data_IF_741303589700
#
_entry.id   IF_741303589700
#
_cell.length_a   1.000
_cell.length_b   1.000
_cell.length_c   1.000
_cell.angle_alpha   90.00
_cell.angle_beta   90.00
_cell.angle_gamma   90.00
#
_symmetry.space_group_name_H-M   'P 1'
#
loop_
_entity.id
_entity.type
_entity.pdbx_description
1 polymer ?
#
# COMPACT_ATOMS: atom_id res chain seq x y z
N UNK A 1 -6.72 -32.18 -55.73
CA UNK A 1 -7.72 -31.60 -55.06
C UNK A 1 -6.66 -31.12 -53.62
N UNK A 2 -6.49 -29.87 -53.65
CA UNK A 2 -7.73 -29.33 -52.81
C UNK A 2 -6.97 -28.83 -51.27
N UNK A 3 -6.50 -27.27 -51.21
CA UNK A 3 -6.55 -26.81 -49.66
C UNK A 3 -5.61 -27.17 -48.81
N UNK A 4 -4.61 -26.34 -48.41
CA UNK A 4 -4.59 -25.25 -47.85
C UNK A 4 -4.89 -25.32 -45.91
N UNK A 5 -3.96 -24.85 -45.20
CA UNK A 5 -4.26 -23.76 -44.50
C UNK A 5 -2.47 -23.72 -43.56
N UNK A 6 -2.16 -22.36 -43.66
CA UNK A 6 -1.00 -21.50 -42.97
C UNK A 6 -1.50 -21.69 -41.40
N UNK A 7 -0.50 -21.30 -40.61
CA UNK A 7 -0.78 -20.71 -39.50
C UNK A 7 0.55 -20.37 -38.69
N UNK A 8 1.50 -19.63 -38.95
CA UNK A 8 2.81 -19.36 -38.36
C UNK A 8 2.67 -18.75 -37.46
N UNK A 9 2.97 -19.59 -36.13
CA UNK A 9 3.29 -18.46 -34.75
C UNK A 9 4.24 -17.51 -34.95
N UNK A 10 4.16 -16.05 -35.18
CA UNK A 10 5.12 -14.75 -34.99
C UNK A 10 4.68 -14.90 -33.50
N UNK A 11 5.88 -14.85 -32.81
CA UNK A 11 6.13 -14.72 -31.43
C UNK A 11 6.76 -13.44 -31.40
N UNK A 12 6.27 -12.56 -31.01
CA UNK A 12 6.25 -11.01 -31.37
C UNK A 12 6.95 -10.87 -29.30
N UNK A 13 8.39 -10.96 -29.38
CA UNK A 13 9.35 -10.70 -28.03
C UNK A 13 8.46 -9.25 -27.89
N UNK A 14 8.14 -9.06 -26.55
CA UNK A 14 7.76 -8.04 -25.91
C UNK A 14 9.44 -6.60 -25.54
N UNK A 15 9.16 -6.13 -26.28
CA UNK A 15 11.06 -5.46 -26.16
C UNK A 15 10.75 -4.08 -25.16
N UNK A 16 11.51 -4.03 -23.87
CA UNK A 16 11.26 -3.13 -23.58
C UNK A 16 11.57 -1.69 -24.11
N UNK A 17 10.70 -0.18 -23.56
CA UNK A 17 10.93 0.73 -24.10
C UNK A 17 12.63 1.29 -23.65
N UNK A 18 12.75 2.23 -24.91
CA UNK A 18 13.81 2.79 -25.44
C UNK A 18 14.70 3.37 -23.73
N UNK A 19 15.24 3.70 -23.13
CA UNK A 19 16.31 4.15 -22.66
C UNK A 19 15.76 5.53 -22.21
N UNK A 20 15.23 6.50 -20.81
CA UNK A 20 15.97 7.65 -20.63
C UNK A 20 16.43 7.72 -19.54
N UNK A 21 17.82 7.92 -19.89
CA UNK A 21 19.51 7.95 -18.96
C UNK A 21 18.63 8.73 -17.62
N UNK A 22 18.83 8.11 -16.62
CA UNK A 22 19.74 8.61 -15.35
C UNK A 22 19.55 6.97 -14.34
N UNK A 23 20.69 6.32 -15.08
CA UNK A 23 21.36 5.23 -14.83
C UNK A 23 22.51 5.34 -13.24
N UNK A 24 21.98 5.58 -11.78
CA UNK A 24 22.01 5.55 -10.71
C UNK A 24 22.82 4.10 -10.83
N UNK A 25 23.77 4.01 -10.68
CA UNK A 25 25.25 3.13 -10.53
C UNK A 25 25.34 2.02 -9.18
N UNK A 26 24.07 0.87 -9.63
CA UNK A 26 24.10 -0.01 -8.46
C UNK A 26 25.16 -1.10 -9.04
N UNK A 27 26.00 -0.74 -9.86
CA UNK A 27 26.65 -1.83 -10.04
C UNK A 27 28.10 -2.24 -8.63
N UNK A 28 27.51 -2.08 -7.64
CA UNK A 28 27.99 -3.30 -6.93
C UNK A 28 27.77 -4.41 -6.96
N UNK A 29 28.64 -5.42 -7.33
CA UNK A 29 27.95 -6.81 -6.57
C UNK A 29 27.91 -7.01 -5.17
N UNK A 30 26.95 -6.20 -4.72
CA UNK A 30 26.65 -6.94 -3.12
C UNK A 30 25.61 -8.03 -3.74
N UNK A 31 25.68 -9.34 -3.10
CA UNK A 31 24.28 -10.69 -3.58
C UNK A 31 23.38 -9.63 -2.97
N UNK A 32 22.26 -9.54 -3.77
CA UNK A 32 20.83 -9.11 -3.39
C UNK A 32 20.71 -9.59 -1.88
N UNK A 33 20.57 -9.24 -1.10
CA UNK A 33 19.85 -9.97 0.20
C UNK A 33 19.05 -11.04 0.45
N UNK A 34 19.12 -11.73 0.81
CA UNK A 34 17.76 -13.08 0.65
C UNK A 34 16.72 -12.63 0.92
N UNK A 35 15.55 -11.97 0.29
CA UNK A 35 14.18 -11.92 0.77
C UNK A 35 13.74 -12.51 1.94
N UNK A 36 13.69 -11.67 2.96
CA UNK A 36 12.70 -12.98 4.20
C UNK A 36 11.48 -13.30 3.96
N UNK A 37 11.64 -14.55 4.39
CA UNK A 37 9.81 -15.12 3.74
C UNK A 37 9.44 -14.86 5.80
N UNK A 38 7.57 -14.66 5.59
CA UNK A 38 7.05 -14.82 6.75
C UNK A 38 5.60 -15.67 5.92
N UNK A 39 5.47 -16.85 6.75
CA UNK A 39 4.06 -17.86 6.72
C UNK A 39 2.83 -16.74 7.53
N UNK A 40 2.02 -16.15 6.60
CA UNK A 40 0.81 -15.92 7.23
C UNK A 40 -0.08 -16.85 8.55
N UNK A 41 -0.70 -15.96 9.30
CA UNK A 41 -2.00 -17.17 9.79
C UNK A 41 -2.47 -17.45 8.81
N UNK A 42 -3.04 -17.53 7.41
CA UNK A 42 -3.90 -18.00 6.91
C UNK A 42 -2.97 -19.29 5.93
N UNK A 43 -1.79 -19.25 6.07
CA UNK A 43 -1.17 -20.26 5.21
C UNK A 43 -0.18 -19.78 4.14
N UNK A 44 -0.59 -18.81 4.09
CA UNK A 44 0.49 -17.75 2.36
C UNK A 44 2.05 -17.97 3.27
N UNK A 45 2.83 -18.23 2.26
CA UNK A 45 4.06 -17.73 1.84
C UNK A 45 4.89 -16.28 1.60
N UNK A 46 4.60 -15.53 2.26
CA UNK A 46 4.93 -13.99 1.65
C UNK A 46 6.59 -13.79 1.96
N UNK A 47 7.00 -13.16 1.04
CA UNK A 47 8.46 -12.28 0.95
C UNK A 47 7.62 -10.88 2.08
N UNK A 48 8.44 -10.28 2.89
CA UNK A 48 8.75 -9.21 3.78
C UNK A 48 10.23 -8.73 4.25
N UNK A 49 9.44 -6.96 4.92
CA UNK A 49 11.12 -6.48 5.30
C UNK A 49 11.40 -7.23 6.91
N UNK A 50 10.18 -6.96 7.55
CA UNK A 50 9.76 -7.33 8.79
C UNK A 50 8.84 -8.53 9.13
N UNK A 51 8.80 -8.99 10.01
CA UNK A 51 7.85 -10.15 10.59
C UNK A 51 6.55 -9.21 10.96
N UNK A 52 7.30 -8.85 11.81
CA UNK A 52 6.38 -8.44 13.05
C UNK A 52 5.26 -6.88 12.90
N UNK A 53 6.12 -6.25 11.39
CA UNK A 53 5.02 -5.07 10.72
C UNK A 53 4.14 -5.98 10.22
N UNK A 54 4.47 -6.85 9.14
CA UNK A 54 3.74 -8.45 8.29
C UNK A 54 2.83 -8.98 8.95
N UNK A 55 2.76 -9.02 10.27
CA UNK A 55 2.04 -9.64 11.11
C UNK A 55 0.36 -8.46 11.33
N UNK A 56 0.96 -7.08 11.76
CA UNK A 56 -0.09 -6.02 11.88
C UNK A 56 -0.52 -5.48 10.48
N UNK A 57 -0.25 -5.75 9.30
CA UNK A 57 -1.13 -5.22 8.37
C UNK A 57 -1.51 -6.13 8.11
N UNK A 58 -1.22 -7.76 8.65
CA UNK A 58 -2.04 -8.89 8.34
C UNK A 58 -3.62 -8.71 9.29
N UNK A 59 -3.09 -8.45 10.09
CA UNK A 59 -4.32 -8.11 11.29
C UNK A 59 -5.47 -7.12 10.78
N UNK A 60 -4.70 -6.11 10.05
CA UNK A 60 -5.83 -5.24 9.34
C UNK A 60 -6.31 -5.69 7.96
N UNK A 61 -5.95 -6.13 7.62
CA UNK A 61 -6.25 -6.19 6.23
C UNK A 61 -7.77 -7.87 6.52
N UNK A 62 -6.98 -8.71 6.94
CA UNK A 62 -7.76 -9.99 7.11
C UNK A 62 -8.46 -10.35 8.23
N UNK A 63 -7.85 -9.85 9.62
CA UNK A 63 -8.50 -10.16 10.84
C UNK A 63 -9.64 -9.17 11.13
N UNK A 64 -9.59 -7.65 10.65
CA UNK A 64 -10.44 -6.74 10.73
C UNK A 64 -11.17 -6.13 9.77
N UNK A 65 -10.83 -6.56 8.35
CA UNK A 65 -11.45 -6.48 7.53
C UNK A 65 -11.56 -5.35 6.92
N UNK A 66 -10.73 -3.98 7.42
CA UNK A 66 -10.80 -2.78 7.48
C UNK A 66 -11.01 -2.15 6.06
N UNK A 67 -10.94 -2.59 4.84
CA UNK A 67 -10.61 -2.07 3.93
C UNK A 67 -12.61 -2.32 3.05
N UNK A 68 -13.39 -3.69 4.08
CA UNK A 68 -14.25 -3.78 3.58
C UNK A 68 -15.29 -3.76 4.73
N UNK A 69 -15.12 -3.34 5.63
CA UNK A 69 -16.22 -2.72 7.04
C UNK A 69 -17.26 -2.79 6.04
N UNK A 70 -17.79 -2.04 5.34
CA UNK A 70 -19.03 -1.31 4.65
C UNK A 70 -19.36 -2.06 3.75
N UNK A 71 -20.27 -3.16 4.35
CA UNK A 71 -21.50 -3.77 3.32
C UNK A 71 -21.90 -3.51 1.82
N UNK A 72 -21.85 -1.65 1.51
CA UNK A 72 -21.76 -1.40 0.25
C UNK A 72 -20.67 -2.08 -0.88
N UNK A 73 -19.53 -2.09 -0.46
CA UNK A 73 -18.35 -2.47 -1.04
C UNK A 73 -18.57 -3.72 -1.91
N UNK A 74 -18.40 -4.51 -3.13
CA UNK A 74 -18.09 -5.58 -3.45
C UNK A 74 -16.83 -5.94 -4.62
N UNK A 75 -16.37 -6.82 -4.52
CA UNK A 75 -16.05 -7.43 -5.78
C UNK A 75 -16.36 -8.76 -5.57
N UNK A 76 -16.37 -8.80 -7.12
CA UNK A 76 -16.38 -10.37 -7.81
C UNK A 76 -15.73 -10.55 -8.72
N UNK A 77 -15.78 -12.15 -9.16
CA UNK A 77 -14.80 -12.96 -10.21
C UNK A 77 -14.67 -11.96 -11.77
N UNK A 78 -13.48 -11.30 -11.52
CA UNK A 78 -12.75 -10.66 -13.22
C UNK A 78 -13.12 -9.19 -12.97
N UNK A 79 -12.78 -9.16 -11.49
CA UNK A 79 -13.00 -7.75 -11.13
C UNK A 79 -11.79 -7.13 -11.32
N UNK A 80 -11.55 -5.77 -11.81
CA UNK A 80 -10.07 -4.69 -12.15
C UNK A 80 -9.82 -4.05 -10.51
N UNK A 81 -8.55 -4.25 -9.76
CA UNK A 81 -8.34 -3.53 -8.76
C UNK A 81 -7.23 -2.82 -8.99
N UNK A 82 -6.96 -1.55 -8.69
CA UNK A 82 -5.62 -0.36 -8.71
C UNK A 82 -5.44 -0.82 -6.89
N UNK A 83 -4.41 -0.74 -6.59
CA UNK A 83 -3.87 -1.22 -5.07
C UNK A 83 -2.77 0.15 -4.94
N UNK A 84 -3.30 1.10 -4.49
CA UNK A 84 -2.26 2.48 -4.97
C UNK A 84 -1.97 2.51 -3.48
N UNK A 85 -0.58 2.84 -3.03
CA UNK A 85 0.34 2.58 -1.51
C UNK A 85 0.33 0.46 -1.64
N UNK A 86 0.60 -0.04 -2.37
CA UNK A 86 0.30 -1.51 -2.23
C UNK A 86 1.50 -2.02 -1.51
N UNK A 87 2.62 -1.71 -1.28
CA UNK A 87 3.83 -2.13 -0.26
C UNK A 87 4.16 -2.81 -0.64
N UNK A 88 3.86 -4.40 0.19
CA UNK A 88 4.51 -5.55 0.33
C UNK A 88 3.46 -7.30 -1.25
N UNK A 89 2.12 -5.86 -1.53
CA UNK A 89 1.12 -6.22 -1.80
C UNK A 89 0.09 -7.67 -1.14
N UNK A 90 0.62 -7.48 0.19
CA UNK A 90 -0.97 -8.22 1.19
C UNK A 90 -2.32 -7.87 0.79
N UNK A 91 -2.55 -6.82 0.38
CA UNK A 91 -3.91 -6.53 0.46
C UNK A 91 -4.10 -6.58 -1.02
N UNK A 92 -3.32 -6.90 -2.47
CA UNK A 92 -3.33 -7.43 -3.36
C UNK A 92 -3.56 -9.07 -3.42
N UNK A 93 -3.10 -9.43 -2.50
CA UNK A 93 -3.16 -10.95 -2.46
C UNK A 93 -4.78 -11.12 -1.59
N UNK A 94 -4.70 -10.69 -0.69
CA UNK A 94 -6.13 -10.44 -0.20
C UNK A 94 -7.55 -10.21 -1.05
N UNK A 95 -7.65 -9.09 -2.21
CA UNK A 95 -8.30 -8.92 -2.75
C UNK A 95 -8.72 -10.41 -4.30
N UNK A 96 -7.41 -10.55 -4.32
CA UNK A 96 -7.26 -11.94 -5.39
C UNK A 96 -8.09 -13.16 -4.66
N UNK A 97 -7.64 -13.39 -3.45
CA UNK A 97 -7.91 -14.66 -3.20
C UNK A 97 -9.16 -14.50 -2.03
N UNK A 98 -9.69 -13.89 -1.30
CA UNK A 98 -10.87 -13.88 -0.37
C UNK A 98 -11.77 -13.05 -0.83
N UNK A 99 -11.56 -11.87 -2.11
CA UNK A 99 -12.79 -11.19 -2.44
C UNK A 99 -12.95 -11.26 -3.91
N UNK A 100 -12.24 -11.97 -5.07
CA UNK A 100 -12.33 -12.29 -6.37
C UNK A 100 -12.17 -13.84 -6.88
N UNK A 101 -12.51 -14.59 -5.94
CA UNK A 101 -12.16 -16.55 -5.83
C UNK A 101 -11.00 -16.34 -7.00
N UNK A 102 -10.18 -15.73 -6.38
CA UNK A 102 -8.43 -16.07 -7.69
C UNK A 102 -8.74 -15.51 -9.40
N UNK A 103 -9.85 -14.57 -9.48
CA UNK A 103 -10.22 -14.28 -10.87
C UNK A 103 -10.13 -12.47 -10.59
N UNK A 104 -9.37 -11.77 -10.86
CA UNK A 104 -8.71 -10.58 -10.39
C UNK A 104 -7.75 -9.79 -11.61
N UNK A 105 -8.03 -8.47 -12.24
CA UNK A 105 -6.71 -8.23 -12.61
C UNK A 105 -6.46 -6.95 -11.83
N UNK A 106 -4.95 -7.22 -11.30
CA UNK A 106 -4.53 -6.32 -10.33
C UNK A 106 -3.36 -5.27 -10.48
N UNK A 107 -3.62 -4.19 -10.07
CA UNK A 107 -2.54 -3.23 -10.24
C UNK A 107 -1.70 -2.13 -9.28
N UNK A 108 -0.89 -2.50 -8.67
CA UNK A 108 -0.12 -2.59 -7.43
C UNK A 108 0.63 -1.27 -7.95
N UNK A 109 1.10 -0.27 -6.86
CA UNK A 109 1.81 1.06 -7.39
C UNK A 109 3.06 1.09 -5.63
N UNK A 110 4.06 0.62 -6.06
CA UNK A 110 4.67 1.35 -4.53
C UNK A 110 6.10 1.76 -5.24
N UNK A 111 6.00 3.16 -4.86
CA UNK A 111 7.08 4.14 -5.26
C UNK A 111 8.52 3.80 -4.46
N UNK A 112 8.87 2.43 -3.46
CA UNK A 112 9.71 2.49 -3.22
C UNK A 112 10.80 1.38 -3.33
N UNK A 113 12.07 1.68 -3.74
CA UNK A 113 12.67 0.18 -4.88
C UNK A 113 12.69 -0.72 -4.40
N UNK A 114 13.11 -0.92 -2.50
CA UNK A 114 13.58 -1.98 -2.33
C UNK A 114 12.12 -2.67 -1.67
N UNK A 115 11.35 -2.05 -1.39
CA UNK A 115 9.77 -2.49 -0.95
C UNK A 115 9.10 -3.08 -2.16
N UNK A 116 9.54 -2.35 -3.22
CA UNK A 116 9.13 -2.56 -4.70
C UNK A 116 9.38 -4.09 -4.98
N UNK A 117 10.46 -4.53 -4.81
CA UNK A 117 11.19 -5.91 -5.20
C UNK A 117 10.24 -6.76 -4.26
N UNK A 118 9.61 -6.43 -3.38
CA UNK A 118 8.84 -7.40 -2.35
C UNK A 118 7.39 -7.64 -2.77
N UNK A 119 6.79 -6.43 -2.82
CA UNK A 119 5.73 -6.56 -4.01
C UNK A 119 5.63 -7.40 -5.16
N UNK A 120 6.46 -7.36 -5.79
CA UNK A 120 6.68 -7.62 -7.32
C UNK A 120 7.19 -9.46 -7.06
N UNK A 121 7.88 -9.73 -5.74
CA UNK A 121 8.47 -11.36 -5.56
C UNK A 121 7.39 -11.94 -5.21
N UNK A 122 6.48 -11.53 -4.08
CA UNK A 122 4.57 -11.75 -3.79
C UNK A 122 4.08 -12.11 -4.68
N UNK A 123 3.87 -10.77 -5.80
CA UNK A 123 3.38 -11.10 -7.13
C UNK A 123 3.73 -12.42 -8.14
N UNK A 124 4.92 -12.47 -8.32
CA UNK A 124 5.58 -13.45 -9.26
C UNK A 124 5.07 -14.88 -8.17
N UNK A 125 4.85 -15.01 -7.02
CA UNK A 125 5.24 -16.22 -6.40
C UNK A 125 3.31 -16.88 -6.08
N UNK A 126 1.99 -15.29 -6.04
CA UNK A 126 0.97 -15.82 -5.90
C UNK A 126 0.20 -15.80 -7.04
N UNK A 127 1.00 -15.01 -8.17
CA UNK A 127 -0.33 -14.85 -9.09
C UNK A 127 0.23 -15.77 -11.01
N UNK A 128 1.04 -16.69 -10.32
CA UNK A 128 0.95 -17.68 -11.49
C UNK A 128 -0.34 -18.10 -12.08
N UNK A 129 -0.46 -18.39 -13.18
CA UNK A 129 -1.79 -19.25 -14.23
C UNK A 129 -2.26 -20.11 -13.37
N UNK A 130 -1.80 -21.18 -12.90
CA UNK A 130 -1.66 -22.61 -12.02
C UNK A 130 -2.60 -22.30 -11.15
N UNK A 131 -2.63 -21.25 -10.48
CA UNK A 131 -3.51 -20.60 -9.11
C UNK A 131 -4.43 -19.93 -9.73
N UNK A 132 -4.86 -19.42 -10.99
CA UNK A 132 -6.19 -18.80 -11.02
C UNK A 132 -5.97 -17.99 -12.29
N UNK A 133 -7.50 -17.36 -12.54
CA UNK A 133 -7.35 -16.36 -14.07
C UNK A 133 -6.95 -14.89 -13.53
N UNK A 134 -6.21 -14.86 -12.09
CA UNK A 134 -5.64 -13.39 -11.49
C UNK A 134 -4.52 -13.11 -12.55
N UNK A 135 -4.28 -11.69 -12.85
CA UNK A 135 -3.00 -11.50 -13.65
C UNK A 135 -2.97 -10.15 -12.71
N UNK A 136 -1.58 -9.48 -12.05
CA UNK A 136 -0.47 -8.87 -11.19
C UNK A 136 0.27 -8.04 -12.04
N UNK A 137 0.06 -6.63 -12.10
CA UNK A 137 0.80 -5.77 -12.98
C UNK A 137 1.39 -4.85 -11.52
N UNK A 138 2.77 -5.29 -10.87
CA UNK A 138 3.61 -4.78 -10.29
C UNK A 138 4.34 -3.43 -10.64
N UNK A 139 3.80 -2.49 -10.20
CA UNK A 139 4.50 -1.11 -10.66
C UNK A 139 5.24 -0.09 -9.98
N UNK A 140 6.38 0.55 -10.17
CA UNK A 140 7.47 0.66 -9.64
C UNK A 140 7.60 2.36 -9.40
N UNK A 141 6.10 2.94 -9.55
CA UNK A 141 6.22 4.36 -9.08
C UNK A 141 4.30 5.02 -8.42
N UNK A 142 4.67 5.53 -7.75
CA UNK A 142 3.91 6.09 -7.03
C UNK A 142 2.55 7.39 -7.83
N UNK A 143 1.51 7.35 -7.14
CA UNK A 143 0.46 8.03 -7.81
C UNK A 143 0.70 9.42 -6.91
N UNK A 144 0.16 10.64 -7.83
CA UNK A 144 -0.21 12.20 -7.16
C UNK A 144 -0.94 12.88 -8.67
N UNK A 145 -1.10 13.90 -7.81
CA UNK A 145 -2.02 14.83 -8.92
C UNK A 145 -0.89 15.38 -10.49
N UNK A 146 0.09 15.27 -10.51
CA UNK A 146 0.59 15.39 -11.81
C UNK A 146 2.22 14.26 -12.13
N UNK A 147 2.81 13.61 -13.35
CA UNK A 147 3.36 13.01 -13.48
C UNK A 147 4.92 13.88 -13.02
N UNK A 148 6.10 13.09 -12.85
CA UNK A 148 6.93 13.47 -12.30
C UNK A 148 8.05 12.94 -11.14
N UNK A 149 8.41 13.60 -10.58
CA UNK A 149 9.07 12.98 -9.61
C UNK A 149 9.16 13.68 -8.18
N UNK A 150 8.64 12.56 -7.46
CA UNK A 150 8.24 13.15 -5.33
C UNK A 150 9.68 12.68 -4.36
N UNK A 151 10.08 13.07 -3.54
CA UNK A 151 10.77 12.83 -2.74
C UNK A 151 10.51 12.34 -1.39
N UNK A 152 10.02 10.71 -1.06
CA UNK A 152 9.55 10.45 0.22
C UNK A 152 10.62 10.38 1.17
N UNK A 153 10.55 10.59 2.49
CA UNK A 153 10.85 10.23 3.42
C UNK A 153 10.97 8.88 4.16
N UNK A 154 11.95 7.80 3.38
CA UNK A 154 11.69 6.47 3.97
C UNK A 154 12.29 5.94 4.80
N UNK A 155 11.35 5.19 5.49
CA UNK A 155 11.44 4.50 6.64
C UNK A 155 12.01 2.91 6.50
N UNK A 156 13.08 2.58 6.37
CA UNK A 156 14.18 1.10 6.31
C UNK A 156 13.41 0.40 7.02
N UNK A 157 13.13 0.79 8.46
CA UNK A 157 12.73 -0.62 9.40
C UNK A 157 11.38 -0.39 10.49
N UNK A 158 10.68 0.51 9.50
CA UNK A 158 9.05 0.87 9.52
C UNK A 158 8.35 1.30 8.14
N UNK A 159 8.72 0.39 7.07
CA UNK A 159 8.08 1.06 5.50
C UNK A 159 6.53 1.59 5.47
N UNK A 160 5.67 1.01 6.34
CA UNK A 160 4.32 1.71 6.49
C UNK A 160 4.55 3.38 7.40
N UNK A 161 5.39 3.48 7.34
CA UNK A 161 5.69 5.07 7.71
C UNK A 161 6.28 6.41 6.91
N UNK A 162 6.33 5.23 5.27
CA UNK A 162 7.17 6.27 4.42
C UNK A 162 6.20 7.37 3.95
N UNK A 163 6.62 8.64 3.84
CA UNK A 163 5.63 9.87 3.25
C UNK A 163 6.31 10.85 2.88
N UNK A 164 5.77 10.93 1.41
CA UNK A 164 5.82 12.22 0.73
C UNK A 164 6.05 13.28 1.47
N UNK A 165 5.11 13.57 2.91
CA UNK A 165 5.14 14.92 3.26
C UNK A 165 5.66 14.71 4.56
N UNK A 166 7.03 15.69 4.51
CA UNK A 166 7.93 16.51 5.38
C UNK A 166 7.76 16.43 6.75
N UNK A 167 6.50 17.42 6.86
CA UNK A 167 6.06 17.67 8.24
C UNK A 167 5.31 17.13 9.04
N UNK A 168 4.47 16.01 8.47
CA UNK A 168 4.27 14.91 8.84
C UNK A 168 4.82 14.08 9.48
N UNK A 169 6.24 13.43 8.86
CA UNK A 169 7.31 12.91 9.42
C UNK A 169 8.16 13.21 10.65
N UNK A 170 8.24 14.38 10.33
CA UNK A 170 9.00 15.20 11.76
C UNK A 170 8.31 15.57 12.54
N UNK A 171 6.84 15.58 12.65
CA UNK A 171 5.38 15.67 13.69
C UNK A 171 5.46 14.23 14.20
N UNK A 172 5.18 13.10 13.59
CA UNK A 172 5.21 11.44 13.74
C UNK A 172 6.65 11.13 14.60
N UNK A 173 7.93 11.77 14.04
CA UNK A 173 9.12 11.56 15.03
C UNK A 173 8.99 12.55 16.07
N UNK A 174 8.54 13.25 16.09
CA UNK A 174 8.87 14.11 17.71
C UNK A 174 7.94 13.89 18.65
N UNK A 175 6.43 13.39 18.17
CA UNK A 175 5.24 12.45 18.97
C UNK A 175 6.00 11.32 19.87
N UNK A 176 6.89 10.64 18.65
CA UNK A 176 7.44 9.19 19.19
C UNK A 176 8.01 9.74 20.59
N UNK A 177 9.17 11.05 20.41
CA UNK A 177 9.73 10.98 21.34
C UNK A 177 9.12 11.38 22.70
N UNK A 178 8.36 12.52 22.40
CA UNK A 178 7.54 12.73 24.03
C UNK A 178 6.69 11.91 24.59
N UNK A 179 6.27 10.65 23.67
CA UNK A 179 5.80 9.42 24.07
C UNK A 179 6.25 8.46 24.33
N UNK A 180 7.67 8.41 24.18
CA UNK A 180 8.57 7.41 24.60
C UNK A 180 8.49 6.94 25.82
N UNK A 181 8.42 7.56 26.82
CA UNK A 181 8.08 7.51 28.33
C UNK A 181 6.68 6.65 28.84
N UNK A 182 5.90 7.25 28.22
CA UNK A 182 4.63 6.56 28.33
C UNK A 182 4.27 5.13 27.50
N UNK A 183 5.04 4.99 26.90
CA UNK A 183 5.16 3.51 25.23
C UNK A 183 6.40 3.12 25.96
N UNK A 184 6.98 2.88 26.69
CA UNK A 184 7.89 2.27 27.57
C UNK A 184 7.36 1.42 28.79
N UNK A 185 6.93 2.36 29.40
CA UNK A 185 5.81 1.97 30.63
C UNK A 185 5.04 0.70 30.21
N UNK A 186 4.10 1.33 29.05
CA UNK A 186 3.33 0.16 28.01
C UNK A 186 3.84 -1.56 28.15
N UNK A 187 5.35 -1.28 27.31
CA UNK A 187 5.95 -2.36 26.88
C UNK A 187 6.43 -3.02 28.45
N UNK A 188 6.96 -2.24 29.32
CA UNK A 188 6.94 -3.12 30.58
C UNK A 188 6.18 -3.81 31.29
N UNK A 189 4.89 -3.16 31.29
CA UNK A 189 3.50 -3.66 31.89
C UNK A 189 2.53 -5.38 31.30
N UNK A 190 3.45 -5.61 29.85
CA UNK A 190 3.25 -6.88 29.20
C UNK A 190 3.70 -7.38 30.02
N UNK A 191 2.79 -8.62 30.07
CA UNK A 191 3.31 -10.20 30.61
C UNK A 191 4.60 -10.61 30.44
N UNK A 192 5.03 -11.17 28.99
CA UNK A 192 5.63 -11.61 28.64
C UNK A 192 7.54 -10.69 28.39
N UNK A 193 7.24 -9.12 28.92
CA UNK A 193 8.55 -8.33 29.30
C UNK A 193 8.67 -7.72 30.65
N UNK A 194 8.06 -8.68 31.18
CA UNK A 194 8.34 -9.41 32.96
C UNK A 194 10.33 -8.69 33.47
N UNK A 195 10.83 -9.29 32.52
CA UNK A 195 12.23 -9.61 32.98
C UNK A 195 12.89 -7.84 32.64
N UNK A 196 12.00 -7.29 32.13
CA UNK A 196 12.70 -5.83 31.90
C UNK A 196 12.23 -4.76 33.26
N UNK A 197 11.55 -5.36 33.95
CA UNK A 197 11.53 -4.96 35.50
C UNK A 197 12.70 -4.96 36.20
N UNK A 198 12.95 -5.94 35.98
CA UNK A 198 14.77 -6.57 36.44
C UNK A 198 15.93 -5.26 36.69
N UNK A 199 15.50 -4.20 35.67
CA UNK A 199 16.55 -3.33 35.18
C UNK A 199 16.00 -1.83 35.75
N UNK A 200 17.34 -1.18 36.00
CA UNK A 200 16.76 0.17 36.23
C UNK A 200 16.14 1.28 35.21
N UNK A 201 14.91 2.23 35.78
CA UNK A 201 14.18 2.77 34.44
C UNK A 201 14.78 3.25 33.61
N UNK A 202 15.65 4.15 34.27
CA UNK A 202 16.63 4.87 33.79
C UNK A 202 17.78 4.34 32.42
N UNK A 203 17.97 2.49 32.74
CA UNK A 203 18.58 1.90 31.71
C UNK A 203 17.65 1.02 30.12
N UNK A 204 16.40 0.93 30.88
CA UNK A 204 15.09 0.37 29.96
C UNK A 204 14.88 1.66 28.96
N UNK A 205 14.82 3.55 29.33
CA UNK A 205 14.60 4.25 28.71
C UNK A 205 15.96 4.65 27.69
N UNK A 206 16.79 4.75 28.10
CA UNK A 206 18.00 4.63 27.57
C UNK A 206 17.90 3.62 26.19
N UNK A 207 17.45 2.35 26.72
CA UNK A 207 17.76 1.13 25.19
C UNK A 207 16.17 1.82 24.25
N UNK A 208 14.92 1.85 25.37
CA UNK A 208 14.04 2.61 24.30
C UNK A 208 14.61 3.41 23.38
N UNK A 209 15.18 4.80 24.01
CA UNK A 209 15.46 5.68 22.91
C UNK A 209 17.01 5.39 21.71
N UNK A 210 17.43 5.01 22.60
CA UNK A 210 18.14 3.96 20.70
C UNK A 210 17.28 3.44 19.74
N UNK A 211 16.50 2.50 20.23
CA UNK A 211 15.50 1.64 19.40
C UNK A 211 14.59 2.96 18.58
N UNK A 212 14.28 4.04 19.51
CA UNK A 212 13.34 5.08 18.54
C UNK A 212 14.60 5.56 17.63
N UNK A 213 15.46 5.75 18.02
CA UNK A 213 16.50 6.62 17.40
C UNK A 213 16.81 5.76 16.02
N UNK A 214 16.73 4.43 16.19
CA UNK A 214 16.56 3.49 14.92
C UNK A 214 15.45 3.34 13.94
N UNK A 215 14.63 3.44 14.60
CA UNK A 215 13.17 3.49 13.92
C UNK A 215 13.09 5.11 13.02
N UNK A 216 13.30 6.25 13.69
CA UNK A 216 13.05 7.09 13.07
C UNK A 216 13.94 7.66 11.93
N UNK A 217 15.31 6.30 11.96
CA UNK A 217 16.22 7.09 10.52
C UNK A 217 15.42 7.18 9.63
N UNK A 218 15.46 8.00 8.68
CA UNK A 218 14.92 8.41 7.33
C UNK A 218 15.84 8.61 6.12
N UNK A 219 16.00 8.08 5.08
CA UNK A 219 16.63 8.08 4.06
C UNK A 219 15.62 8.75 2.96
N UNK A 220 16.00 10.20 2.53
CA UNK A 220 15.31 10.61 1.66
C UNK A 220 15.98 10.20 0.13
N UNK A 221 14.78 9.53 -0.57
CA UNK A 221 14.77 8.94 -1.48
C UNK A 221 13.31 9.40 -2.87
N UNK A 222 14.47 10.07 -3.88
CA UNK A 222 13.42 9.85 -5.19
C UNK A 222 12.68 9.36 -5.92
N UNK A 223 11.51 9.11 -6.20
CA UNK A 223 10.55 8.51 -7.01
C UNK A 223 10.09 8.68 -7.92
N UNK A 224 9.31 7.99 -8.89
CA UNK A 224 8.88 8.71 -10.23
C UNK A 224 6.84 8.66 -9.50
N UNK A 225 6.77 9.58 -9.93
CA UNK A 225 5.00 9.37 -9.18
C UNK A 225 4.42 9.86 -10.85
N UNK A 226 3.19 9.59 -11.10
CA UNK A 226 2.26 9.81 -12.04
C UNK A 226 0.86 9.58 -12.05
N UNK A 227 -0.13 10.62 -12.58
CA UNK A 227 -1.49 10.43 -12.44
C UNK A 227 -2.21 9.27 -12.77
N UNK A 228 -2.92 9.01 -11.93
CA UNK A 228 -3.69 7.95 -11.75
C UNK A 228 -4.32 7.64 -13.43
N UNK A 229 -4.47 8.57 -14.30
CA UNK A 229 -5.19 9.32 -15.90
C UNK A 229 -3.98 8.55 -16.97
N UNK A 230 -3.26 8.62 -16.53
CA UNK A 230 -1.87 8.53 -17.41
C UNK A 230 -2.02 6.66 -17.24
N UNK A 231 -2.06 6.15 -16.24
CA UNK A 231 -1.89 5.27 -16.33
C UNK A 231 -3.19 3.81 -16.86
N UNK A 232 -4.06 4.80 -16.81
CA UNK A 232 -5.63 4.62 -16.49
C UNK A 232 -5.09 3.98 -18.44
N UNK A 233 -5.02 5.48 -19.15
CA UNK A 233 -4.70 5.73 -20.54
C UNK A 233 -3.65 3.96 -21.22
N UNK A 234 -2.71 4.36 -20.22
CA UNK A 234 -1.35 3.36 -21.01
C UNK A 234 -1.81 2.03 -20.90
N UNK A 235 -2.79 1.71 -19.94
CA UNK A 235 -2.91 0.09 -19.58
C UNK A 235 -4.31 -0.13 -20.39
N UNK A 236 -4.67 1.07 -20.86
CA UNK A 236 -6.35 1.07 -21.63
C UNK A 236 -7.25 0.31 -20.99
N UNK A 237 -7.04 1.09 -19.44
CA UNK A 237 -8.30 0.85 -18.37
C UNK A 237 -9.59 1.32 -19.04
N UNK A 238 -10.46 0.12 -19.05
CA UNK A 238 -11.93 0.30 -19.07
C UNK A 238 -13.02 0.58 -17.92
N UNK A 239 -12.35 -0.35 -17.02
CA UNK A 239 -13.33 0.24 -15.77
C UNK A 239 -12.48 -0.46 -14.84
N UNK A 240 -12.91 0.41 -13.69
CA UNK A 240 -11.96 0.04 -12.17
C UNK A 240 -13.11 -0.27 -11.07
N UNK A 241 -13.18 -1.68 -10.67
CA UNK A 241 -14.30 -2.32 -9.63
C UNK A 241 -13.98 -1.59 -8.23
N UNK A 242 -12.70 -1.53 -7.99
CA UNK A 242 -12.16 -0.73 -6.99
C UNK A 242 -10.52 -0.16 -6.82
N UNK A 243 -10.70 1.16 -6.48
CA UNK A 243 -9.41 1.66 -5.85
C UNK A 243 -8.96 2.00 -4.73
N UNK A 244 -8.13 1.21 -4.12
CA UNK A 244 -7.48 1.45 -2.78
C UNK A 244 -6.50 2.40 -2.35
N UNK A 245 -6.72 2.57 -1.70
CA UNK A 245 -5.63 4.11 -1.74
C UNK A 245 -5.36 4.49 -0.10
N UNK A 246 -4.34 4.44 -0.15
CA UNK A 246 -2.78 4.19 1.68
C UNK A 246 -1.93 4.53 1.17
N UNK A 247 -1.24 6.19 1.48
CA UNK A 247 -0.31 6.15 0.39
C UNK A 247 -0.10 7.25 1.75
N UNK A 248 -0.33 7.52 3.11
CA UNK A 248 0.71 8.10 4.37
C UNK A 248 0.58 9.64 3.72
N UNK A 249 -0.28 10.10 3.68
CA UNK A 249 -1.11 11.44 3.65
C UNK A 249 -0.97 12.27 2.19
N UNK A 250 -1.01 11.52 0.94
CA UNK A 250 -1.16 11.57 0.02
C UNK A 250 -2.37 11.41 -0.82
N UNK A 251 -3.23 11.18 -0.15
CA UNK A 251 -4.45 10.42 -0.54
C UNK A 251 -4.87 11.89 -1.51
N UNK A 252 -5.22 13.12 -1.28
CA UNK A 252 -5.98 13.94 -2.09
C UNK A 252 -5.47 14.20 -3.34
N UNK A 253 -3.74 14.13 -3.20
CA UNK A 253 -3.26 14.48 -4.72
C UNK A 253 -3.41 12.94 -5.93
N UNK A 254 -3.71 12.29 -4.89
CA UNK A 254 -3.57 10.48 -6.21
C UNK A 254 -5.05 10.75 -6.65
N UNK A 255 -6.37 11.25 -5.88
CA UNK A 255 -7.17 11.63 -6.59
C UNK A 255 -7.46 13.15 -7.26
N UNK A 256 -6.93 13.73 -6.98
CA UNK A 256 -6.87 14.75 -8.26
C UNK A 256 -5.91 14.50 -9.51
N UNK A 257 -5.21 13.61 -9.38
CA UNK A 257 -3.86 12.73 -10.68
C UNK A 257 -5.77 12.61 -11.54
N UNK A 258 -7.00 12.07 -11.04
CA UNK A 258 -8.18 11.79 -11.84
C UNK A 258 -8.72 12.85 -12.88
N UNK A 259 -8.71 12.85 -13.72
CA UNK A 259 -9.09 13.63 -14.93
C UNK A 259 -10.86 13.69 -15.06
N UNK A 260 -11.44 13.90 -15.28
CA UNK A 260 -12.97 14.10 -15.48
C UNK A 260 -13.35 12.82 -16.33
N UNK A 261 -13.26 12.76 -17.63
CA UNK A 261 -13.22 11.71 -18.42
C UNK A 261 -13.09 10.22 -17.81
N UNK A 262 -11.98 9.90 -16.84
CA UNK A 262 -12.09 8.43 -16.20
C UNK A 262 -12.86 8.57 -14.77
N UNK A 263 -13.49 9.31 -14.05
CA UNK A 263 -14.05 8.97 -13.13
C UNK A 263 -15.60 8.13 -13.26
N UNK A 264 -15.97 8.09 -14.46
CA UNK A 264 -17.15 7.72 -14.84
C UNK A 264 -16.45 5.60 -14.64
N UNK A 265 -15.36 5.47 -14.87
CA UNK A 265 -14.71 4.08 -15.26
C UNK A 265 -14.43 3.56 -13.58
N UNK A 266 -14.61 4.59 -12.55
CA UNK A 266 -14.23 3.98 -10.98
C UNK A 266 -15.34 3.82 -10.56
N UNK A 267 -15.65 2.36 -10.44
CA UNK A 267 -17.20 2.09 -9.18
C UNK A 267 -17.03 2.39 -8.14
N UNK A 268 -15.71 2.40 -6.73
CA UNK A 268 -15.77 2.49 -5.75
C UNK A 268 -14.19 2.70 -5.60
N UNK A 269 -14.02 3.08 -4.13
CA UNK A 269 -12.53 3.59 -3.48
C UNK A 269 -12.65 2.97 -2.03
N UNK A 270 -11.58 2.31 -1.66
CA UNK A 270 -11.41 1.86 -0.08
C UNK A 270 -10.67 2.67 0.29
N UNK A 271 -10.29 3.59 1.53
CA UNK A 271 -9.40 4.95 1.84
C UNK A 271 -8.64 4.94 3.43
N UNK A 272 -7.57 4.38 3.07
CA UNK A 272 -7.02 4.90 4.43
C UNK A 272 -6.93 6.74 4.58
N UNK A 273 -6.91 7.61 5.21
CA UNK A 273 -7.23 8.61 5.10
C UNK A 273 -6.79 9.27 6.62
N UNK A 274 -5.64 10.41 6.26
CA UNK A 274 -5.85 11.22 7.29
C UNK A 274 -6.82 12.43 7.65
N UNK A 275 -6.72 12.83 9.06
CA UNK A 275 -8.20 13.61 9.24
C UNK A 275 -8.01 14.95 8.65
N UNK A 276 -6.68 15.67 8.43
CA UNK A 276 -6.85 16.51 7.50
C UNK A 276 -6.99 16.96 6.37
N UNK A 277 -6.52 15.71 5.58
CA UNK A 277 -7.29 15.37 4.41
C UNK A 277 -8.60 15.10 3.81
N UNK A 278 -9.32 14.52 4.85
CA UNK A 278 -10.92 14.14 4.90
C UNK A 278 -11.78 14.93 4.39
N UNK A 279 -11.90 15.79 5.12
CA UNK A 279 -13.12 17.09 4.61
C UNK A 279 -12.93 17.19 3.38
N UNK A 280 -11.66 17.70 2.60
CA UNK A 280 -11.46 17.94 0.84
C UNK A 280 -11.43 16.73 -0.17
N UNK A 281 -11.34 15.01 0.69
CA UNK A 281 -11.68 14.23 -0.43
C UNK A 281 -13.11 13.61 -0.10
N UNK A 282 -14.04 14.32 0.78
CA UNK A 282 -15.55 13.90 1.01
C UNK A 282 -16.20 14.85 0.18
N UNK A 283 -15.98 16.37 0.11
CA UNK A 283 -16.41 17.02 -0.47
C UNK A 283 -16.13 16.60 -2.81
N UNK A 284 -14.63 16.08 -2.71
CA UNK A 284 -14.82 15.41 -4.10
C UNK A 284 -15.28 15.01 -4.18
N UNK A 285 -15.48 13.60 -3.49
CA UNK A 285 -15.99 12.19 -3.75
C UNK A 285 -17.87 12.78 -4.12
N UNK A 286 -18.20 13.70 -3.59
CA UNK A 286 -19.80 13.89 -3.48
C UNK A 286 -19.89 14.78 -4.91
N UNK A 287 -18.72 15.77 -5.16
CA UNK A 287 -18.67 16.71 -6.26
C UNK A 287 -19.07 15.42 -7.61
N UNK A 288 -18.00 13.95 -7.79
CA UNK A 288 -17.85 12.90 -8.40
C UNK A 288 -18.90 11.98 -8.40
N UNK A 289 -19.55 12.42 -7.37
CA UNK A 289 -21.08 11.33 -7.75
C UNK A 289 -21.09 9.79 -6.98
N UNK A 290 -20.21 10.02 -5.47
CA UNK A 290 -20.08 9.29 -4.77
C UNK A 290 -20.82 9.27 -3.46
N UNK A 291 -20.99 8.00 -3.15
CA UNK A 291 -21.80 8.61 -1.71
C UNK A 291 -20.91 7.75 -0.83
N UNK A 292 -20.46 7.83 0.86
CA UNK A 292 -19.31 7.46 1.60
C UNK A 292 -19.67 7.05 2.84
N UNK A 293 -19.21 6.18 3.40
CA UNK A 293 -19.09 6.11 5.09
C UNK A 293 -17.36 6.12 5.50
N UNK A 294 -17.35 6.70 6.49
CA UNK A 294 -16.10 6.50 7.29
C UNK A 294 -15.83 6.30 8.81
N UNK A 295 -14.91 5.27 8.81
CA UNK A 295 -15.04 5.33 10.38
C UNK A 295 -13.70 5.84 10.93
N UNK A 296 -13.33 6.52 12.29
CA UNK A 296 -12.41 6.63 13.10
C UNK A 296 -11.39 5.45 13.44
N UNK A 297 -10.24 5.20 13.09
CA UNK A 297 -9.59 4.07 13.75
C UNK A 297 -8.42 4.61 14.45
N UNK A 298 -8.58 3.85 15.94
CA UNK A 298 -7.04 4.40 16.98
C UNK A 298 -6.41 3.17 15.70
N UNK A 299 -5.11 3.48 15.54
CA UNK A 299 -4.49 2.47 14.87
C UNK A 299 -3.88 1.57 15.74
N UNK A 300 -3.79 0.19 16.19
CA UNK A 300 -2.79 0.06 17.23
C UNK A 300 -1.28 -0.04 16.75
N UNK A 301 -0.82 0.01 15.99
CA UNK A 301 0.58 0.66 15.59
C UNK A 301 1.28 1.93 15.80
N UNK A 302 0.18 2.28 15.21
CA UNK A 302 0.31 4.46 16.00
C UNK A 302 -0.07 4.33 17.76
N UNK A 303 -0.86 3.85 18.18
CA UNK A 303 -1.07 3.73 19.86
C UNK A 303 -0.18 2.79 20.25
N UNK A 304 1.06 2.08 19.75
CA UNK A 304 1.79 1.39 20.41
C UNK A 304 3.25 2.07 19.76
N UNK A 305 3.61 3.28 19.20
CA UNK A 305 4.43 3.96 18.77
C UNK A 305 4.06 5.28 19.80
N UNK A 306 2.83 5.42 20.35
CA UNK A 306 2.29 6.55 21.24
C UNK A 306 2.04 7.64 19.71
N UNK A 307 1.92 7.47 18.62
CA UNK A 307 1.93 9.15 17.74
C UNK A 307 0.08 8.48 17.63
N UNK A 308 -0.17 10.11 17.60
CA UNK A 308 -1.22 10.96 17.68
C UNK A 308 -1.52 10.74 16.25
N UNK A 309 -2.08 10.56 15.22
CA UNK A 309 -2.72 10.51 13.93
C UNK A 309 -4.02 10.15 13.89
N UNK A 310 -4.80 11.35 13.53
CA UNK A 310 -6.53 10.99 13.62
C UNK A 310 -6.70 10.27 11.98
N UNK A 311 -6.71 9.01 11.79
CA UNK A 311 -6.81 7.90 10.56
C UNK A 311 -8.30 7.78 10.77
N UNK A 312 -8.55 7.55 9.32
CA UNK A 312 -10.03 7.07 9.14
C UNK A 312 -9.35 6.07 8.00
N UNK A 313 -11.06 5.25 7.92
CA UNK A 313 -11.10 3.92 6.86
C UNK A 313 -12.49 4.96 6.16
N UNK A 314 -12.24 5.10 4.77
CA UNK A 314 -13.19 5.50 4.08
C UNK A 314 -13.85 4.82 2.82
N UNK A 315 -14.84 4.94 2.65
CA UNK A 315 -15.16 3.84 1.64
C UNK A 315 -16.26 4.65 0.73
N UNK A 316 -16.44 4.79 -0.04
CA UNK A 316 -16.88 5.36 -1.23
C UNK A 316 -17.63 4.14 -2.60
N UNK A 317 -18.64 4.64 -2.74
CA UNK A 317 -19.23 3.99 -3.84
C UNK A 317 -19.95 4.56 -4.80
N UNK A 318 -20.55 4.24 -6.14
CA UNK A 318 -21.11 5.06 -6.76
C UNK A 318 -22.91 4.55 -6.48
N UNK A 319 -23.49 5.22 -6.26
CA UNK A 319 -25.09 4.75 -5.89
C UNK A 319 -25.68 4.60 -7.44
N UNK A 320 -26.39 2.95 -6.87
CA UNK A 320 -27.20 2.19 -8.25
C UNK A 320 -28.57 2.72 -8.36
N UNK A 321 -28.99 2.29 -9.14
CA UNK A 321 -30.21 2.46 -9.25
C UNK A 321 -31.49 1.73 -8.29
N UNK A 322 -30.40 0.61 -7.35
CA UNK A 322 -31.23 0.23 -6.44
C UNK A 322 -31.15 0.41 -5.53
N UNK A 323 -29.99 1.38 -4.79
CA UNK A 323 -29.92 2.27 -3.63
C UNK A 323 -30.91 3.85 -3.54
N UNK A 324 -31.94 4.08 -4.87
CA UNK A 324 -33.30 4.56 -4.72
C UNK A 324 -34.54 4.18 -3.98
#
# INVERSE_FOLDING_TARGET
MKFDRCWSRVIFPYQDPPNSRLQLNWETEEKDPALQEVVLPNGLNVFAHDKGETELIYEEIWTYDSYFQCDKLKLEPGATVLDVGGNTGLFSLYAKQDKCNNDATIYAFEPIPSTYRILKANGDRHFDAEQGNAKFHALNYGLSSKDGEITFWHHPHQCGWTTSDKEMDEKRNQDLYQNLPTITDEIVKKPENWWLRWFPRSLVLWGARQFAHAMVKTQPITCQVRTLSSVIDEYKISNIDLVKVDVEGAELDVLQGIRDDHWPRIQQFTMEVEGHTLKPIQQLLTEKGFVFEHEYVHKVQQAFFGVEAEIFYLWAWRQTAQDK
#
